data_IF_804995376448
#
_entry.id   IF_804995376448
#
_cell.length_a   1.000
_cell.length_b   1.000
_cell.length_c   1.000
_cell.angle_alpha   90.00
_cell.angle_beta   90.00
_cell.angle_gamma   90.00
#
_symmetry.space_group_name_H-M   'P 1'
#
loop_
_entity.id
_entity.type
_entity.pdbx_description
1 polymer ?
#
# COMPACT_ATOMS: atom_id res chain seq x y z
N UNK A 1 -35.44 -40.39 -31.91
CA UNK A 1 -34.39 -38.98 -31.68
C UNK A 1 -35.05 -38.75 -30.64
N UNK A 2 -34.11 -39.07 -29.37
CA UNK A 2 -35.02 -38.13 -28.13
C UNK A 2 -33.56 -37.47 -27.76
N UNK A 3 -34.36 -35.85 -27.58
CA UNK A 3 -33.85 -34.75 -27.13
C UNK A 3 -32.28 -35.51 -26.03
N UNK A 4 -31.01 -35.07 -26.38
CA UNK A 4 -29.88 -35.11 -25.37
C UNK A 4 -29.89 -33.99 -24.46
N UNK A 5 -29.50 -34.71 -23.22
CA UNK A 5 -29.65 -33.28 -21.95
C UNK A 5 -28.84 -32.90 -22.56
N UNK A 6 -28.45 -30.89 -22.57
CA UNK A 6 -27.77 -30.30 -22.79
C UNK A 6 -26.41 -30.20 -21.03
N UNK A 7 -25.73 -30.71 -20.96
CA UNK A 7 -24.52 -30.68 -19.75
C UNK A 7 -24.68 -28.70 -19.74
N UNK A 8 -25.58 -28.52 -18.81
CA UNK A 8 -24.47 -26.84 -18.28
C UNK A 8 -23.41 -27.24 -17.06
N UNK A 9 -22.82 -26.99 -18.13
CA UNK A 9 -21.27 -27.39 -17.18
C UNK A 9 -21.19 -25.72 -16.89
N UNK A 10 -21.56 -24.91 -16.12
CA UNK A 10 -22.05 -23.55 -15.05
C UNK A 10 -19.95 -23.83 -14.65
N UNK A 11 -19.09 -23.35 -15.57
CA UNK A 11 -17.51 -23.81 -14.96
C UNK A 11 -17.69 -22.37 -13.26
N UNK A 12 -17.05 -23.29 -12.60
CA UNK A 12 -17.71 -22.24 -11.55
C UNK A 12 -16.23 -21.85 -11.05
N UNK A 13 -16.47 -20.58 -11.84
CA UNK A 13 -15.58 -18.93 -11.80
C UNK A 13 -15.31 -18.80 -10.24
N UNK A 14 -14.02 -19.13 -10.17
CA UNK A 14 -13.63 -19.25 -8.41
C UNK A 14 -13.52 -17.66 -8.55
N UNK A 15 -14.21 -17.36 -7.81
CA UNK A 15 -14.46 -15.83 -7.14
C UNK A 15 -13.25 -15.45 -6.30
N UNK A 16 -12.41 -14.47 -7.14
CA UNK A 16 -11.34 -13.84 -6.50
C UNK A 16 -11.53 -13.57 -5.24
N UNK A 17 -10.67 -14.00 -4.36
CA UNK A 17 -11.61 -12.94 -2.70
C UNK A 17 -10.04 -13.18 -2.37
N UNK A 18 -9.74 -11.12 -1.93
CA UNK A 18 -8.59 -11.27 -1.55
C UNK A 18 -8.79 -11.23 0.61
N UNK A 19 -7.44 -12.57 0.79
CA UNK A 19 -7.64 -12.70 1.92
C UNK A 19 -6.59 -11.79 2.94
N UNK A 20 -6.86 -12.04 3.63
CA UNK A 20 -5.93 -11.20 4.98
C UNK A 20 -4.42 -12.14 4.56
N UNK A 21 -2.99 -11.18 4.50
CA UNK A 21 -1.95 -11.51 4.15
C UNK A 21 -0.91 -11.03 5.30
N UNK A 22 -1.22 -9.66 5.79
CA UNK A 22 -0.72 -9.59 7.26
C UNK A 22 -0.33 -7.96 7.31
N UNK A 23 0.23 -7.92 8.44
CA UNK A 23 0.59 -6.40 8.61
C UNK A 23 1.93 -5.84 8.57
N UNK A 24 1.81 -4.17 8.45
CA UNK A 24 3.15 -3.63 8.49
C UNK A 24 3.08 -3.02 9.65
N UNK A 25 4.02 -2.56 10.69
CA UNK A 25 3.68 -1.96 12.02
C UNK A 25 4.78 -0.92 11.68
N UNK A 26 4.07 0.56 11.40
CA UNK A 26 5.00 1.33 11.39
C UNK A 26 5.28 2.14 13.01
N UNK A 27 6.76 2.26 13.16
CA UNK A 27 7.16 2.86 14.36
C UNK A 27 8.08 3.78 14.41
N UNK A 28 8.15 4.87 15.54
CA UNK A 28 8.89 5.69 15.69
C UNK A 28 9.53 5.87 16.72
N UNK A 29 10.73 4.63 16.96
CA UNK A 29 11.53 4.46 17.92
C UNK A 29 10.81 3.05 18.61
N UNK A 30 10.18 3.30 19.57
CA UNK A 30 9.74 2.23 20.90
C UNK A 30 7.95 2.24 20.69
N UNK A 31 7.69 3.34 19.68
CA UNK A 31 6.26 3.26 20.22
C UNK A 31 5.85 3.01 18.93
N UNK A 32 4.42 2.44 18.15
CA UNK A 32 3.77 2.29 17.50
C UNK A 32 2.70 3.22 16.90
N UNK A 33 3.10 3.83 15.64
CA UNK A 33 2.31 4.96 15.22
C UNK A 33 0.92 4.60 14.39
N UNK A 34 1.08 3.70 13.65
CA UNK A 34 0.10 2.78 12.85
C UNK A 34 0.34 1.74 12.27
N UNK A 35 -0.16 1.44 11.17
CA UNK A 35 0.17 -0.04 10.83
C UNK A 35 -0.62 0.37 8.98
N UNK A 36 0.10 -0.69 8.16
CA UNK A 36 -0.26 -0.63 6.89
C UNK A 36 -0.79 -2.35 6.81
N UNK A 37 -2.11 -2.74 6.74
CA UNK A 37 -2.36 -4.06 6.56
C UNK A 37 -2.58 -4.12 5.26
N UNK A 38 -2.41 -5.64 5.19
CA UNK A 38 -2.33 -6.19 3.62
C UNK A 38 -2.96 -7.55 3.32
N UNK A 39 -4.00 -7.22 2.42
CA UNK A 39 -4.62 -8.45 1.60
C UNK A 39 -3.84 -8.87 0.67
N UNK A 40 -4.24 -9.86 -0.12
CA UNK A 40 -3.46 -11.04 -1.19
C UNK A 40 -4.87 -11.39 -2.18
N UNK A 41 -5.01 -11.19 -3.24
CA UNK A 41 -5.46 -11.99 -4.04
C UNK A 41 -5.29 -13.61 -4.18
N UNK A 42 -6.19 -14.72 -3.80
CA UNK A 42 -5.50 -16.07 -4.13
C UNK A 42 -5.47 -16.53 -5.41
N UNK A 43 -6.02 -16.02 -6.45
CA UNK A 43 -5.52 -16.01 -7.61
C UNK A 43 -4.42 -15.52 -8.60
N UNK A 44 -4.84 -13.90 -8.40
CA UNK A 44 -3.41 -13.22 -9.22
C UNK A 44 -2.66 -12.64 -8.61
N UNK A 45 -2.37 -12.93 -7.10
CA UNK A 45 -1.81 -12.69 -5.96
C UNK A 45 -1.38 -11.44 -5.91
N UNK A 46 -2.00 -9.94 -6.45
CA UNK A 46 -2.41 -8.72 -6.63
C UNK A 46 -2.60 -8.19 -4.88
N UNK A 47 -1.57 -7.30 -4.61
CA UNK A 47 -1.60 -6.65 -3.23
C UNK A 47 -2.75 -6.05 -3.36
N UNK A 48 -3.50 -5.79 -1.45
CA UNK A 48 -3.87 -4.57 -1.52
C UNK A 48 -4.00 -4.07 -0.08
N UNK A 49 -3.93 -2.85 -0.12
CA UNK A 49 -3.31 -2.49 1.60
C UNK A 49 -4.18 -1.33 1.88
N UNK A 50 -4.04 -0.94 2.83
CA UNK A 50 -5.17 0.27 4.07
C UNK A 50 -4.02 0.18 4.95
N UNK A 51 -4.38 1.53 5.25
CA UNK A 51 -3.62 2.93 6.01
C UNK A 51 -4.58 2.33 6.95
N UNK A 52 -3.96 2.32 8.39
CA UNK A 52 -4.11 2.15 9.67
C UNK A 52 -3.51 3.46 10.50
N UNK A 53 -3.90 4.29 11.09
CA UNK A 53 -3.57 5.37 12.35
C UNK A 53 -4.25 5.10 13.28
N UNK A 54 -3.15 5.58 14.48
CA UNK A 54 -3.49 5.02 15.82
C UNK A 54 -4.10 6.75 16.09
N UNK A 55 -5.33 6.93 16.26
CA UNK A 55 -6.37 7.87 16.77
C UNK A 55 -6.53 8.94 15.98
N UNK A 56 -6.55 8.33 14.94
CA UNK A 56 -7.55 8.99 13.43
C UNK A 56 -8.91 7.95 13.31
N UNK A 57 -9.79 9.01 13.15
CA UNK A 57 -11.33 7.86 12.81
C UNK A 57 -11.49 8.23 11.08
N UNK A 58 -10.54 9.05 10.61
CA UNK A 58 -11.18 9.45 9.65
C UNK A 58 -11.42 8.22 8.48
N UNK A 59 -12.01 8.01 7.45
CA UNK A 59 -12.40 6.65 6.74
C UNK A 59 -11.54 7.27 5.66
N UNK A 60 -10.98 6.12 5.03
CA UNK A 60 -10.17 6.66 3.55
C UNK A 60 -11.36 7.22 2.43
N UNK A 61 -11.37 8.07 1.70
CA UNK A 61 -12.26 8.38 1.06
C UNK A 61 -12.18 7.42 -0.31
N UNK A 62 -12.17 6.56 -0.51
CA UNK A 62 -12.09 5.37 -1.00
C UNK A 62 -12.72 3.53 -0.37
N UNK A 63 -13.86 3.29 -0.77
CA UNK A 63 -14.50 2.32 -0.81
C UNK A 63 -14.03 0.75 -1.14
N UNK A 64 -13.28 0.26 -0.41
CA UNK A 64 -13.06 -1.56 -0.92
C UNK A 64 -11.47 -1.83 -1.28
N UNK A 65 -11.15 -2.57 -2.23
CA UNK A 65 -9.87 -3.03 -2.46
C UNK A 65 -9.61 -2.30 -3.65
N UNK A 66 -8.76 -1.15 -3.50
CA UNK A 66 -8.24 -0.18 -5.38
C UNK A 66 -7.14 -1.17 -5.47
N UNK A 67 -7.19 -1.91 -6.85
CA UNK A 67 -6.25 -2.63 -7.90
C UNK A 67 -5.41 -1.36 -8.36
N UNK A 68 -3.96 -1.71 -8.18
CA UNK A 68 -3.46 -1.03 -8.98
C UNK A 68 -2.87 -1.00 -10.33
N UNK A 69 -2.40 -0.32 -11.27
CA UNK A 69 -2.10 -0.27 -12.45
C UNK A 69 -1.16 -0.87 -12.43
N UNK A 70 -0.59 -1.62 -13.60
CA UNK A 70 0.41 -2.64 -13.70
C UNK A 70 1.54 -2.20 -13.03
N UNK A 71 2.25 -1.34 -13.89
CA UNK A 71 3.58 -0.48 -13.83
C UNK A 71 3.05 0.13 -11.86
N UNK A 72 2.40 -0.18 -10.97
CA UNK A 72 2.70 0.33 -9.67
C UNK A 72 2.81 -1.05 -8.65
N UNK A 73 3.24 -0.41 -7.26
CA UNK A 73 2.98 -1.06 -5.88
C UNK A 73 2.72 0.07 -4.94
N UNK A 74 2.53 -0.55 -3.97
CA UNK A 74 2.03 -0.32 -2.58
C UNK A 74 3.48 0.52 -1.74
N UNK A 75 3.75 1.40 -1.70
CA UNK A 75 4.67 1.89 -0.92
C UNK A 75 4.51 2.95 0.10
N UNK A 76 5.27 2.87 1.79
CA UNK A 76 4.80 3.79 2.01
C UNK A 76 6.08 5.01 2.17
N UNK A 77 5.69 6.42 2.14
CA UNK A 77 6.16 7.64 1.67
C UNK A 77 6.19 7.98 3.21
N UNK A 78 7.75 8.33 3.56
CA UNK A 78 8.01 8.95 4.81
C UNK A 78 8.81 10.55 4.61
N UNK A 79 7.93 11.69 5.89
CA UNK A 79 8.76 12.96 5.47
C UNK A 79 9.39 12.85 6.54
N UNK A 80 10.82 13.46 6.16
CA UNK A 80 12.12 13.81 7.23
C UNK A 80 11.70 14.46 8.24
N UNK A 81 11.33 15.85 7.67
CA UNK A 81 11.15 17.05 8.62
C UNK A 81 10.43 17.02 9.13
N UNK A 82 9.09 16.35 9.34
CA UNK A 82 8.01 15.64 10.33
C UNK A 82 8.75 15.01 11.45
N UNK A 83 8.74 15.59 13.19
CA UNK A 83 8.99 14.49 13.93
C UNK A 83 7.80 13.76 14.33
N UNK A 84 6.37 14.42 13.99
CA UNK A 84 5.76 13.62 15.00
C UNK A 84 4.67 12.48 14.44
N UNK A 85 3.46 11.80 14.93
CA UNK A 85 3.25 10.47 14.52
C UNK A 85 2.20 10.79 12.78
N UNK A 86 2.10 11.95 12.16
CA UNK A 86 1.79 12.09 10.95
C UNK A 86 2.95 12.94 9.95
N UNK A 87 3.53 11.87 9.98
CA UNK A 87 5.01 11.91 8.92
C UNK A 87 4.75 10.89 7.85
N UNK A 88 3.99 10.11 7.69
CA UNK A 88 3.91 8.96 6.79
C UNK A 88 2.87 8.78 5.95
N UNK A 89 2.87 8.16 4.44
CA UNK A 89 1.45 7.66 4.33
C UNK A 89 1.91 6.46 2.95
N UNK A 90 0.88 6.16 3.02
CA UNK A 90 0.51 4.81 2.32
C UNK A 90 0.11 5.56 0.23
N UNK A 91 0.77 5.10 -0.37
CA UNK A 91 1.22 5.54 -1.67
C UNK A 91 0.78 4.32 -2.62
N UNK A 92 0.51 5.03 -3.71
CA UNK A 92 0.44 3.72 -5.06
C UNK A 92 1.33 4.25 -6.11
N UNK A 93 2.85 3.80 -5.67
CA UNK A 93 4.06 4.69 -6.32
C UNK A 93 4.29 4.10 -7.83
N UNK A 94 4.34 4.71 -8.85
CA UNK A 94 4.83 4.25 -10.28
C UNK A 94 6.09 3.55 -10.43
N UNK A 95 6.43 3.05 -11.49
CA UNK A 95 8.17 2.36 -11.50
C UNK A 95 9.08 3.32 -11.98
N UNK A 96 8.70 4.55 -12.64
CA UNK A 96 9.13 5.42 -13.27
C UNK A 96 8.60 6.56 -13.03
N UNK A 97 9.30 8.01 -12.94
CA UNK A 97 8.77 9.26 -13.73
C UNK A 97 8.51 10.44 -12.43
N UNK A 98 7.93 11.28 -13.11
CA UNK A 98 7.37 12.22 -12.20
C UNK A 98 5.92 11.86 -11.80
N UNK A 99 5.82 12.24 -10.49
CA UNK A 99 4.86 11.64 -9.13
C UNK A 99 4.70 12.46 -8.42
N UNK A 100 3.14 12.91 -8.06
CA UNK A 100 2.37 13.47 -7.22
C UNK A 100 1.19 12.56 -6.14
N UNK A 101 1.50 12.57 -5.24
CA UNK A 101 0.86 12.33 -4.12
C UNK A 101 0.09 13.54 -3.22
N UNK A 102 -0.98 13.53 -2.20
CA UNK A 102 -1.34 14.46 -1.26
C UNK A 102 -0.25 13.93 -0.08
N UNK A 103 -0.40 14.82 0.92
CA UNK A 103 0.54 14.56 2.29
C UNK A 103 -0.52 14.52 3.14
N UNK A 104 -0.21 14.11 4.30
CA UNK A 104 -0.82 13.52 5.41
C UNK A 104 -2.64 14.58 5.43
N UNK A 105 -2.11 15.64 5.62
CA UNK A 105 -3.85 16.94 5.69
C UNK A 105 -4.38 16.45 4.35
N UNK A 106 -4.22 15.55 3.63
CA UNK A 106 -4.82 15.37 2.29
C UNK A 106 -5.05 16.72 1.70
N UNK A 107 -4.17 18.04 1.78
CA UNK A 107 -4.59 19.26 0.52
C UNK A 107 -2.98 19.56 -0.14
N UNK A 108 -2.15 19.31 0.88
CA UNK A 108 -0.53 19.68 0.18
C UNK A 108 -0.48 18.62 -0.81
N UNK A 109 -0.17 18.92 -1.98
CA UNK A 109 0.50 17.73 -3.22
C UNK A 109 2.15 18.28 -2.87
N UNK A 110 2.67 16.75 -2.92
CA UNK A 110 4.01 16.77 -2.77
C UNK A 110 3.74 16.20 -4.64
N UNK A 111 5.04 17.04 -5.04
CA UNK A 111 5.34 16.48 -6.26
C UNK A 111 7.40 16.09 -6.41
N UNK A 112 7.51 15.24 -7.21
CA UNK A 112 8.24 14.42 -6.63
C UNK A 112 8.99 13.28 -8.13
N UNK A 113 10.39 12.66 -7.77
CA UNK A 113 10.66 12.21 -9.16
C UNK A 113 10.70 10.56 -8.51
N UNK A 114 10.50 9.32 -9.28
CA UNK A 114 10.46 8.28 -8.79
C UNK A 114 11.37 7.53 -9.58
N UNK A 115 12.11 6.61 -9.03
CA UNK A 115 12.80 5.34 -9.82
C UNK A 115 13.30 3.96 -9.54
N UNK A 116 12.56 3.25 -9.96
CA UNK A 116 12.46 1.51 -9.61
C UNK A 116 11.46 1.41 -7.82
N UNK A 117 10.43 2.41 -8.67
CA UNK A 117 9.14 2.35 -7.30
C UNK A 117 10.11 2.86 -5.81
N UNK A 118 10.87 3.96 -5.66
CA UNK A 118 11.77 4.31 -4.80
C UNK A 118 11.48 6.05 -5.17
N UNK A 119 11.19 7.08 -4.22
CA UNK A 119 11.05 8.11 -4.47
C UNK A 119 12.62 8.57 -4.38
N UNK A 120 13.03 9.66 -5.50
CA UNK A 120 14.12 9.78 -5.84
C UNK A 120 14.73 11.33 -5.96
N UNK A 121 15.86 11.94 -5.76
CA UNK A 121 16.25 13.98 -5.78
C UNK A 121 15.30 14.25 -4.71
N UNK A 122 14.56 13.85 -4.08
CA UNK A 122 14.12 14.40 -2.59
C UNK A 122 14.66 14.43 -1.30
N UNK A 123 15.21 15.56 -0.49
CA UNK A 123 15.47 15.34 0.59
C UNK A 123 14.72 15.39 1.51
N UNK A 124 13.29 15.95 1.36
CA UNK A 124 12.47 15.39 2.03
C UNK A 124 11.26 14.27 2.39
N UNK A 125 11.29 13.57 1.34
CA UNK A 125 10.51 12.49 1.24
C UNK A 125 11.47 11.53 1.21
N UNK A 126 11.29 9.96 1.66
CA UNK A 126 12.13 9.13 0.89
C UNK A 126 10.28 7.51 1.00
N UNK A 127 11.19 6.33 0.53
CA UNK A 127 9.42 5.37 0.27
C UNK A 127 10.38 4.46 0.64
N UNK A 128 9.77 3.38 1.29
CA UNK A 128 10.02 1.52 1.10
C UNK A 128 8.86 1.08 0.53
N UNK A 129 8.73 -0.30 -0.16
CA UNK A 129 7.90 -1.39 -0.41
C UNK A 129 7.33 -1.55 0.57
N UNK A 130 6.07 -1.71 0.27
CA UNK A 130 5.05 -2.78 1.17
C UNK A 130 5.47 -4.57 1.34
N UNK A 131 5.32 -4.65 -0.20
CA UNK A 131 5.65 -6.12 -0.54
C UNK A 131 6.58 -6.43 0.15
N UNK A 132 8.00 -6.03 0.43
CA UNK A 132 9.57 -6.49 1.46
C UNK A 132 9.14 -6.63 2.38
N UNK A 133 7.79 -5.51 3.12
CA UNK A 133 8.28 -5.57 4.83
C UNK A 133 7.04 -5.71 5.02
N UNK A 134 6.14 -6.89 4.64
CA UNK A 134 4.91 -7.35 5.63
C UNK A 134 5.27 -8.48 6.60
N UNK A 135 4.74 -8.65 7.74
CA UNK A 135 4.93 -9.07 8.87
C UNK A 135 6.41 -8.62 10.21
N UNK A 136 6.41 -7.42 9.13
CA UNK A 136 7.61 -6.61 10.21
C UNK A 136 7.21 -5.24 10.92
N UNK A 137 8.09 -4.97 11.75
CA UNK A 137 8.03 -4.00 12.50
C UNK A 137 8.81 -3.08 11.44
N UNK A 138 8.79 -2.16 10.97
CA UNK A 138 9.65 -1.04 10.64
C UNK A 138 9.35 0.41 11.35
N UNK A 139 11.15 0.66 11.56
CA UNK A 139 11.18 2.54 12.46
C UNK A 139 11.70 2.94 11.43
N UNK A 140 10.71 4.07 11.72
CA UNK A 140 10.85 4.99 10.31
C UNK A 140 11.62 5.99 10.51
N UNK A 141 12.20 6.15 11.87
CA UNK A 141 13.60 6.92 12.23
C UNK A 141 14.48 7.26 11.30
N UNK A 142 14.93 5.95 10.70
CA UNK A 142 15.76 5.46 9.82
C UNK A 142 15.95 4.72 8.97
N UNK A 143 16.27 4.75 7.41
CA UNK A 143 15.58 4.52 6.52
C UNK A 143 16.27 3.43 6.30
N UNK A 144 17.28 2.71 6.43
CA UNK A 144 17.83 1.25 6.43
C UNK A 144 17.59 0.27 7.46
N UNK A 145 16.13 0.48 7.82
CA UNK A 145 15.35 -0.23 8.39
C UNK A 145 14.46 -1.06 7.66
N UNK A 146 13.79 -0.67 6.71
CA UNK A 146 12.61 -1.40 5.87
C UNK A 146 13.63 -2.28 4.51
N UNK A 147 13.50 -3.25 3.72
CA UNK A 147 14.20 -4.29 3.41
C UNK A 147 13.87 -3.62 1.84
#
# INVERSE_FOLDING_TARGET
MGPTPSENSSSASYEDKPVYFGVININKGKQTIGAVDVWRSVLTKELFCEEKRLGILDIADYIGMPKLPKDHKWAVAINRKIEEKNRWKLIKIPKEGNFKFYDVDGETIIDTEVSDYKIVNNDVWWSFLVENNINRNVDITKEFNPK
#
